data_IF_493236449595
#
_entry.id   IF_493236449595
#
_cell.length_a   1.000
_cell.length_b   1.000
_cell.length_c   1.000
_cell.angle_alpha   90.00
_cell.angle_beta   90.00
_cell.angle_gamma   90.00
#
_symmetry.space_group_name_H-M   'P 1'
#
loop_
_entity.id
_entity.type
_entity.pdbx_description
1 polymer ?
#
# COMPACT_ATOMS: atom_id res chain seq x y z
N UNK A 1 0.47 3.79 -11.12
CA UNK A 1 0.96 2.44 -11.43
C UNK A 1 -0.05 2.15 -11.18
N UNK A 2 -0.50 0.42 -12.02
CA UNK A 2 -1.74 0.25 -11.65
C UNK A 2 -2.11 -0.66 -9.94
N UNK A 3 -1.09 -0.65 -8.87
CA UNK A 3 -1.14 -0.57 -7.90
C UNK A 3 -0.78 0.37 -6.83
N UNK A 4 -0.53 1.80 -7.48
CA UNK A 4 -0.14 2.79 -6.54
C UNK A 4 -1.39 3.80 -7.11
N UNK A 5 -1.43 4.68 -6.01
CA UNK A 5 -1.94 6.10 -6.50
C UNK A 5 -1.67 6.99 -5.24
N UNK A 6 -1.40 8.66 -6.18
CA UNK A 6 -0.49 9.52 -5.69
C UNK A 6 -1.80 10.49 -5.27
N UNK A 7 -1.72 10.96 -3.77
CA UNK A 7 -2.72 11.80 -3.22
C UNK A 7 -2.32 12.71 -2.58
N UNK A 8 -2.73 14.06 -2.96
CA UNK A 8 -2.56 15.42 -1.99
C UNK A 8 -2.79 15.48 -0.55
N UNK A 9 -2.42 16.41 -0.26
CA UNK A 9 -2.69 16.14 1.45
C UNK A 9 -4.31 16.78 1.39
N UNK A 10 -4.81 15.51 2.28
CA UNK A 10 -5.82 15.78 2.30
C UNK A 10 -7.20 15.18 1.94
N UNK A 11 -6.48 14.66 0.79
CA UNK A 11 -7.02 13.77 -0.27
C UNK A 11 -7.42 12.90 0.08
N UNK A 12 -8.43 11.65 -0.18
CA UNK A 12 -8.68 10.15 -0.73
C UNK A 12 -8.88 9.53 -2.27
N UNK A 13 -8.56 8.47 -1.94
CA UNK A 13 -8.20 7.36 -3.08
C UNK A 13 -8.93 6.06 -2.49
N UNK A 14 -8.77 4.87 -3.54
CA UNK A 14 -8.86 3.84 -3.45
C UNK A 14 -8.17 2.90 -4.15
N UNK A 15 -7.62 1.56 -4.05
CA UNK A 15 -6.64 0.57 -4.55
C UNK A 15 -7.74 -0.50 -4.07
N UNK A 16 -8.53 -1.00 -4.91
CA UNK A 16 -9.18 -2.69 -5.11
C UNK A 16 -8.09 -3.66 -5.73
N UNK A 17 -8.11 -4.79 -4.71
CA UNK A 17 -6.79 -5.93 -5.26
C UNK A 17 -7.42 -7.43 -4.91
N UNK A 18 -7.86 -7.84 -6.03
CA UNK A 18 -7.64 -9.30 -6.01
C UNK A 18 -6.25 -9.90 -5.80
N UNK A 19 -6.36 -10.37 -4.41
CA UNK A 19 -4.79 -11.47 -4.24
C UNK A 19 -4.70 -12.60 -5.11
N UNK A 20 -3.96 -13.13 -5.97
CA UNK A 20 -3.77 -14.37 -6.80
C UNK A 20 -3.40 -15.33 -5.38
N UNK A 21 -2.37 -15.20 -4.65
CA UNK A 21 -1.78 -16.35 -3.66
C UNK A 21 -1.87 -16.20 -2.05
N UNK A 22 -1.85 -16.85 -1.44
CA UNK A 22 -1.94 -16.95 0.11
C UNK A 22 -0.71 -15.89 0.22
N UNK A 23 0.29 -15.34 1.11
CA UNK A 23 1.01 -14.54 1.85
C UNK A 23 1.14 -13.45 2.76
N UNK A 24 2.09 -13.11 2.53
CA UNK A 24 2.72 -11.79 3.51
C UNK A 24 3.13 -10.57 2.21
N UNK A 25 2.37 -9.54 2.03
CA UNK A 25 2.62 -8.33 0.86
C UNK A 25 2.49 -7.38 2.27
N UNK A 26 3.59 -6.10 1.75
CA UNK A 26 3.52 -5.07 2.13
C UNK A 26 3.02 -3.66 0.91
N UNK A 27 2.37 -3.01 2.05
CA UNK A 27 2.18 -1.57 1.35
C UNK A 27 2.55 -0.55 2.24
N UNK A 28 2.90 0.66 1.38
CA UNK A 28 3.79 1.40 1.59
C UNK A 28 3.51 2.75 1.03
N UNK A 29 4.03 3.89 1.57
CA UNK A 29 4.16 5.28 0.61
C UNK A 29 5.30 5.46 0.21
N UNK A 30 5.99 5.62 -0.72
CA UNK A 30 7.29 5.67 -1.68
C UNK A 30 8.01 6.89 -2.03
N UNK A 31 6.57 8.02 -1.16
CA UNK A 31 7.43 9.66 -1.15
C UNK A 31 8.51 9.40 0.00
N UNK A 32 9.66 10.13 -1.04
CA UNK A 32 11.21 9.86 0.17
C UNK A 32 10.94 10.27 1.78
N UNK A 33 11.76 9.18 2.48
CA UNK A 33 10.99 9.58 3.68
C UNK A 33 10.21 9.19 4.45
N UNK A 34 8.97 8.85 3.57
CA UNK A 34 7.71 8.32 4.11
C UNK A 34 7.71 7.00 4.70
N UNK A 35 8.33 6.34 3.92
CA UNK A 35 8.48 4.67 4.51
C UNK A 35 9.39 4.66 5.44
N UNK A 36 10.60 5.06 5.44
CA UNK A 36 11.50 5.16 6.75
C UNK A 36 10.76 5.84 8.33
N UNK A 37 10.49 6.96 7.70
CA UNK A 37 9.37 7.03 8.71
C UNK A 37 7.93 6.41 9.40
N UNK A 38 8.05 5.62 9.06
CA UNK A 38 6.42 4.30 9.22
C UNK A 38 5.31 4.38 8.71
N UNK A 39 5.23 5.18 7.58
CA UNK A 39 4.26 4.65 6.49
C UNK A 39 4.23 3.49 5.88
N UNK A 40 4.42 2.43 6.15
CA UNK A 40 4.34 1.10 5.44
C UNK A 40 3.45 0.33 6.63
N UNK A 41 2.85 -0.94 6.37
CA UNK A 41 2.52 -1.93 6.94
C UNK A 41 1.97 -3.28 6.07
N UNK A 42 1.62 -3.96 6.98
CA UNK A 42 2.08 -5.61 6.25
C UNK A 42 0.07 -5.76 6.04
N UNK A 43 -0.08 -6.72 5.08
CA UNK A 43 -1.57 -7.51 4.28
C UNK A 43 -0.84 -8.75 5.00
N UNK A 44 -1.62 -9.64 5.85
CA UNK A 44 -1.66 -11.49 6.03
C UNK A 44 -2.77 -11.78 5.06
N UNK A 45 -2.50 -12.51 4.17
CA UNK A 45 -3.34 -13.27 2.86
C UNK A 45 -3.15 -14.63 3.34
N UNK A 46 -4.58 -15.14 4.25
CA UNK A 46 -4.47 -16.70 4.65
C UNK A 46 -6.03 -17.36 4.24
N UNK A 47 -5.71 -18.79 3.85
CA UNK A 47 -7.13 -19.43 3.12
C UNK A 47 -8.74 -19.50 4.27
#
# INVERSE_FOLDING_TARGET
>A
DPNSIRLAPGARGEIIWTFANAGEFGFACLIPGHYDSGMKGDITVAH
#
